data_IF_594676319606
#
_entry.id   IF_594676319606
#
_cell.length_a   1.000
_cell.length_b   1.000
_cell.length_c   1.000
_cell.angle_alpha   90.00
_cell.angle_beta   90.00
_cell.angle_gamma   90.00
#
_symmetry.space_group_name_H-M   'P 1'
#
loop_
_entity.id
_entity.type
_entity.pdbx_description
1 polymer ?
#
# COMPACT_ATOMS: atom_id res chain seq x y z
N UNK A 1 40.99 33.13 39.29
CA UNK A 1 39.59 33.22 39.49
C UNK A 1 39.49 32.81 37.94
N UNK A 2 38.59 31.80 37.80
CA UNK A 2 38.32 31.13 36.48
C UNK A 2 37.29 31.79 35.96
N UNK A 3 37.65 32.07 34.50
CA UNK A 3 36.66 33.28 33.86
C UNK A 3 35.28 31.66 33.47
N UNK A 4 34.40 32.18 34.21
CA UNK A 4 33.19 31.81 33.50
C UNK A 4 32.73 32.28 31.85
N UNK A 5 33.01 31.23 31.18
CA UNK A 5 32.71 31.55 29.86
C UNK A 5 31.31 31.82 29.38
N UNK A 6 30.68 32.49 29.78
CA UNK A 6 29.50 32.78 29.57
C UNK A 6 28.92 32.06 28.06
N UNK A 7 28.20 30.85 28.21
CA UNK A 7 27.41 30.05 26.95
C UNK A 7 26.22 31.42 27.17
N UNK A 8 25.92 31.88 25.84
CA UNK A 8 24.50 32.25 25.23
C UNK A 8 24.13 32.49 24.18
N UNK A 9 23.25 32.02 23.47
CA UNK A 9 22.70 31.97 22.41
C UNK A 9 22.53 33.34 22.06
N UNK A 10 23.43 33.39 20.88
CA UNK A 10 22.74 34.79 19.81
C UNK A 10 21.94 34.65 19.48
N UNK A 11 20.29 35.09 20.15
CA UNK A 11 19.19 35.08 19.55
C UNK A 11 18.79 35.85 18.10
N UNK A 12 19.64 36.48 17.85
CA UNK A 12 19.47 37.38 16.70
C UNK A 12 20.00 36.57 15.11
N UNK A 13 21.32 35.93 15.90
CA UNK A 13 22.01 34.81 14.94
C UNK A 13 21.27 33.44 14.81
N UNK A 14 20.96 33.25 15.55
CA UNK A 14 19.84 31.84 15.80
C UNK A 14 18.91 32.05 15.05
N UNK A 15 18.13 33.07 15.25
CA UNK A 15 16.99 33.42 14.27
C UNK A 15 17.32 32.95 12.79
N UNK A 16 18.22 34.18 12.70
CA UNK A 16 18.79 34.18 11.18
C UNK A 16 19.09 33.17 10.38
N UNK A 17 19.58 31.97 11.39
CA UNK A 17 19.54 30.10 10.42
C UNK A 17 18.59 29.65 10.93
N UNK A 18 17.97 29.70 11.65
CA UNK A 18 16.49 28.93 12.13
C UNK A 18 15.34 29.09 11.69
N UNK A 19 15.19 30.65 11.06
CA UNK A 19 13.72 30.38 10.13
C UNK A 19 13.86 29.96 9.11
N UNK A 20 15.43 30.37 8.28
CA UNK A 20 15.12 30.08 6.81
C UNK A 20 14.92 28.64 7.11
N UNK A 21 16.27 27.38 7.78
CA UNK A 21 15.52 26.44 8.15
C UNK A 21 14.39 25.50 7.91
N UNK A 22 14.10 26.34 9.05
CA UNK A 22 12.46 25.89 9.31
C UNK A 22 11.38 25.76 8.19
N UNK A 23 11.61 27.29 7.41
CA UNK A 23 10.95 27.32 6.50
C UNK A 23 10.96 26.33 5.12
N UNK A 24 12.83 26.23 4.93
CA UNK A 24 12.92 24.92 4.16
C UNK A 24 11.97 23.87 4.16
N UNK A 25 12.38 23.35 5.73
CA UNK A 25 11.49 22.09 6.10
C UNK A 25 10.13 22.00 6.09
N UNK A 26 9.69 22.68 6.03
CA UNK A 26 8.40 23.46 6.11
C UNK A 26 7.65 23.01 4.62
N UNK A 27 8.39 23.87 3.86
CA UNK A 27 8.46 23.90 2.33
C UNK A 27 8.47 22.70 1.50
N UNK A 28 9.46 21.68 2.36
CA UNK A 28 9.67 20.20 1.61
C UNK A 28 8.86 19.34 2.05
N UNK A 29 8.26 19.43 3.30
CA UNK A 29 7.01 18.54 4.23
C UNK A 29 5.70 18.91 3.34
N UNK A 30 5.45 20.12 3.04
CA UNK A 30 4.33 20.68 1.95
C UNK A 30 4.48 20.13 0.81
N UNK A 31 5.96 19.97 -0.04
CA UNK A 31 6.16 19.41 -0.93
C UNK A 31 5.58 17.99 -1.37
N UNK A 32 6.44 17.15 -0.22
CA UNK A 32 5.70 16.11 0.18
C UNK A 32 4.42 15.05 0.19
N UNK A 33 3.55 16.28 1.03
CA UNK A 33 2.57 16.20 1.55
C UNK A 33 1.51 16.48 0.11
N UNK A 34 1.67 17.82 -0.80
CA UNK A 34 0.99 17.57 -2.14
C UNK A 34 1.44 16.93 -3.18
N UNK A 35 2.46 15.66 -2.97
CA UNK A 35 2.98 15.05 -4.43
C UNK A 35 3.56 15.71 -4.97
N UNK A 36 4.18 16.64 -4.89
CA UNK A 36 5.28 17.70 -5.71
C UNK A 36 6.50 17.00 -5.56
N UNK A 37 6.95 16.66 -4.22
CA UNK A 37 8.13 15.56 -4.24
C UNK A 37 7.96 14.33 -4.19
N UNK A 38 8.42 13.53 -4.90
CA UNK A 38 8.02 11.97 -5.26
C UNK A 38 8.85 11.24 -4.17
N UNK A 39 8.79 11.28 -3.07
CA UNK A 39 9.32 9.50 -2.08
C UNK A 39 9.24 8.69 -3.23
N UNK A 40 9.77 8.45 -3.54
CA UNK A 40 10.20 6.93 -4.78
C UNK A 40 10.09 5.81 -3.43
N UNK A 41 8.69 5.38 -3.95
CA UNK A 41 8.95 3.80 -3.66
C UNK A 41 8.83 3.21 -4.55
N UNK A 42 10.00 2.38 -3.99
CA UNK A 42 10.53 1.24 -5.73
C UNK A 42 9.63 -0.05 -5.35
N UNK A 43 8.97 0.12 -6.57
CA UNK A 43 8.12 -1.46 -6.57
C UNK A 43 9.06 -2.17 -7.00
N UNK A 44 9.24 -3.66 -6.22
CA UNK A 44 9.94 -4.45 -6.30
C UNK A 44 9.67 -5.65 -7.98
N UNK A 45 10.50 -5.72 -8.56
CA UNK A 45 10.15 -5.65 -10.24
C UNK A 45 9.67 -7.40 -9.76
N UNK A 46 8.69 -7.68 -9.00
CA UNK A 46 8.30 -9.27 -9.00
C UNK A 46 6.61 -8.73 -8.40
N UNK A 47 5.60 -9.36 -9.22
CA UNK A 47 4.63 -9.86 -8.62
C UNK A 47 4.91 -10.49 -7.28
N UNK A 48 3.90 -10.33 -6.38
CA UNK A 48 3.49 -11.21 -5.74
C UNK A 48 2.02 -11.89 -5.24
N UNK A 49 1.71 -12.71 -4.90
CA UNK A 49 0.42 -13.42 -4.44
C UNK A 49 -0.10 -13.23 -2.80
N UNK A 50 -1.56 -13.33 -3.54
CA UNK A 50 -1.87 -12.88 -2.13
C UNK A 50 -3.54 -13.82 -2.65
N UNK A 51 -3.97 -14.52 -1.53
CA UNK A 51 -5.44 -15.16 -1.27
C UNK A 51 -5.49 -14.85 0.43
N UNK A 52 -7.18 -14.66 0.76
CA UNK A 52 -7.73 -14.29 2.17
C UNK A 52 -9.04 -15.25 1.63
N UNK A 53 -9.54 -15.32 2.68
CA UNK A 53 -10.85 -16.22 2.93
C UNK A 53 -12.44 -14.68 2.60
N UNK A 54 -11.92 -13.57 3.10
CA UNK A 54 -12.71 -12.28 3.01
C UNK A 54 -11.34 -11.23 3.26
N UNK A 55 -12.29 -10.46 2.50
CA UNK A 55 -11.43 -8.73 2.52
C UNK A 55 -12.74 -7.79 2.93
N UNK A 56 -13.23 -7.75 3.79
CA UNK A 56 -14.17 -6.17 4.07
C UNK A 56 -13.36 -5.13 4.39
N UNK A 57 -13.87 -3.98 3.25
CA UNK A 57 -12.96 -3.07 2.94
C UNK A 57 -14.15 -1.65 3.14
N UNK A 58 -13.60 -0.59 3.54
CA UNK A 58 -14.41 1.05 3.67
C UNK A 58 -14.08 1.91 3.04
N UNK A 59 -15.34 2.49 1.66
CA UNK A 59 -14.78 3.79 0.79
C UNK A 59 -13.75 2.91 0.01
N UNK A 60 -14.51 2.40 -0.98
CA UNK A 60 -13.57 1.02 -1.98
C UNK A 60 -13.80 2.46 -2.90
N UNK A 61 -12.03 2.48 -3.34
CA UNK A 61 -11.88 2.98 -4.96
C UNK A 61 -11.07 1.97 -5.98
N UNK A 62 -11.76 2.29 -7.15
CA UNK A 62 -10.69 1.36 -7.75
C UNK A 62 -10.25 2.14 -9.25
N UNK A 63 -9.07 2.34 -9.83
CA UNK A 63 -9.02 2.93 -10.88
C UNK A 63 -7.91 1.99 -11.71
N UNK A 64 -7.48 2.71 -12.69
CA UNK A 64 -6.15 2.20 -13.94
C UNK A 64 -5.09 3.20 -13.41
N UNK A 65 -3.99 2.50 -13.19
CA UNK A 65 -2.76 3.07 -12.48
C UNK A 65 -1.52 2.27 -13.97
N UNK A 66 -0.63 3.06 -13.74
CA UNK A 66 0.40 2.03 -14.39
C UNK A 66 1.96 2.29 -13.04
N UNK A 67 1.98 1.10 -12.40
CA UNK A 67 3.26 0.26 -11.58
C UNK A 67 4.50 0.65 -12.50
N UNK A 68 4.97 1.27 -11.28
CA UNK A 68 6.96 1.48 -12.31
C UNK A 68 7.56 1.27 -11.01
N UNK A 69 8.74 0.69 -11.74
CA UNK A 69 9.98 -0.03 -10.72
C UNK A 69 10.41 -0.50 -10.93
N UNK A 70 11.79 -1.20 -10.59
CA UNK A 70 13.08 -1.97 -10.75
C UNK A 70 13.10 -3.51 -11.10
N UNK A 71 13.12 -4.30 -11.79
CA UNK A 71 13.07 -5.69 -12.35
C UNK A 71 14.42 -5.85 -11.03
N UNK A 72 14.57 -7.28 -11.00
CA UNK A 72 15.70 -8.05 -10.13
C UNK A 72 16.78 -7.43 -10.81
N UNK A 73 17.04 -7.22 -12.03
CA UNK A 73 18.06 -6.62 -12.99
C UNK A 73 18.86 -5.41 -12.47
N UNK A 74 17.66 -4.72 -12.04
CA UNK A 74 17.75 -3.73 -12.11
C UNK A 74 17.47 -2.48 -13.33
N UNK A 75 16.77 -3.18 -14.07
CA UNK A 75 16.02 -2.48 -15.04
C UNK A 75 14.56 -2.03 -14.85
N UNK A 76 14.56 -0.80 -15.36
CA UNK A 76 12.95 0.22 -15.43
C UNK A 76 11.92 -1.31 -16.07
N UNK A 77 11.00 -0.82 -15.37
CA UNK A 77 9.75 -1.62 -16.25
C UNK A 77 8.28 -0.71 -15.80
N UNK A 78 7.65 -0.78 -16.59
CA UNK A 78 6.06 -0.52 -16.37
C UNK A 78 5.07 -1.39 -16.54
N UNK A 79 4.09 -1.33 -16.10
CA UNK A 79 3.22 -2.91 -16.15
C UNK A 79 1.75 -2.07 -15.48
N UNK A 80 1.02 -2.27 -16.44
CA UNK A 80 -0.86 -1.96 -15.98
C UNK A 80 -1.33 -2.49 -14.75
N UNK A 81 -2.07 -2.25 -13.99
CA UNK A 81 -2.45 -2.20 -12.88
C UNK A 81 -3.91 -1.44 -12.59
N UNK A 82 -4.64 -2.12 -12.17
CA UNK A 82 -5.77 -2.01 -11.38
C UNK A 82 -5.60 -1.72 -9.80
N UNK A 83 -5.63 -0.12 -9.29
CA UNK A 83 -5.16 0.16 -8.13
C UNK A 83 -6.31 0.13 -7.57
N UNK A 84 -6.47 -0.94 -6.63
CA UNK A 84 -8.12 -0.66 -5.79
C UNK A 84 -7.46 -0.35 -4.04
N UNK A 85 -8.08 0.58 -3.83
CA UNK A 85 -8.11 1.37 -2.30
C UNK A 85 -9.12 1.42 -1.71
N UNK A 86 -8.69 1.57 -0.52
CA UNK A 86 -9.73 1.15 1.30
C UNK A 86 -9.05 2.26 1.98
N UNK A 87 -9.92 2.79 2.30
CA UNK A 87 -9.91 3.48 4.21
C UNK A 87 -9.56 2.73 5.00
N UNK A 88 -10.49 1.63 5.20
CA UNK A 88 -10.00 0.59 5.91
C UNK A 88 -10.55 -0.28 5.26
N UNK A 89 -9.63 -1.56 5.91
CA UNK A 89 -9.96 -3.14 5.68
C UNK A 89 -9.70 -4.13 6.50
N UNK A 90 -10.33 -4.99 6.83
CA UNK A 90 -10.54 -6.40 7.60
C UNK A 90 -10.37 -7.81 6.32
N UNK A 91 -9.55 -8.28 7.45
CA UNK A 91 -9.16 -9.63 6.37
C UNK A 91 -8.90 -10.75 7.21
N UNK A 92 -9.40 -11.80 6.91
CA UNK A 92 -9.64 -13.07 7.40
C UNK A 92 -8.60 -14.23 6.97
N UNK A 93 -7.65 -14.93 7.34
CA UNK A 93 -7.13 -15.61 6.78
C UNK A 93 -6.35 -15.70 5.65
N UNK A 94 -5.37 -14.65 5.97
CA UNK A 94 -4.70 -13.78 4.92
C UNK A 94 -3.48 -14.68 4.56
N UNK A 95 -2.75 -14.80 2.98
CA UNK A 95 -1.51 -15.52 3.10
C UNK A 95 -1.37 -14.63 1.52
N UNK A 96 0.33 -14.22 1.88
CA UNK A 96 1.04 -13.66 0.80
C UNK A 96 2.58 -14.30 0.99
N UNK A 97 2.28 -14.85 -0.65
CA UNK A 97 4.02 -15.10 -1.58
C UNK A 97 4.74 -14.46 -2.02
N UNK A 98 5.45 -14.97 -2.58
CA UNK A 98 6.63 -13.59 -3.34
C UNK A 98 7.69 -15.37 -4.02
N UNK A 99 7.74 -15.07 -4.65
CA UNK A 99 8.78 -16.31 -5.38
C UNK A 99 10.14 -15.52 -6.00
N UNK A 100 11.59 -15.87 -4.96
CA UNK A 100 12.65 -15.13 -5.99
C UNK A 100 13.78 -16.05 -6.11
N UNK A 101 13.95 -15.80 -7.38
CA UNK A 101 15.18 -16.72 -7.66
C UNK A 101 16.59 -16.34 -7.01
N UNK A 102 16.68 -17.49 -6.47
CA UNK A 102 18.36 -17.07 -5.57
C UNK A 102 19.49 -17.83 -6.13
N UNK A 103 20.55 -16.86 -6.62
CA UNK A 103 21.95 -17.82 -7.30
C UNK A 103 22.28 -18.86 -6.79
N UNK A 104 22.80 -19.96 -7.08
CA UNK A 104 23.05 -21.14 -6.39
C UNK A 104 22.22 -21.65 -5.52
N UNK A 105 21.31 -21.10 -5.30
CA UNK A 105 19.68 -21.92 -4.44
C UNK A 105 18.44 -22.12 -5.10
N UNK A 106 18.14 -21.79 -6.20
CA UNK A 106 17.15 -21.95 -7.11
C UNK A 106 15.87 -20.79 -6.72
N UNK A 107 14.58 -21.24 -6.84
CA UNK A 107 13.64 -20.53 -6.33
C UNK A 107 13.45 -20.61 -4.97
N UNK A 108 12.92 -19.07 -4.23
CA UNK A 108 13.26 -19.79 -3.05
C UNK A 108 11.48 -18.67 -2.72
N UNK A 109 10.85 -19.80 -2.03
CA UNK A 109 9.45 -18.73 -1.67
C UNK A 109 9.24 -18.33 -0.65
N UNK A 110 9.11 -16.93 -0.10
CA UNK A 110 8.77 -16.75 1.03
C UNK A 110 7.36 -16.29 1.23
N UNK A 111 6.72 -17.04 2.23
CA UNK A 111 5.09 -16.84 2.44
C UNK A 111 5.15 -16.30 4.02
N UNK A 112 4.03 -15.24 4.12
CA UNK A 112 3.74 -15.00 4.96
C UNK A 112 2.14 -15.27 5.01
N UNK A 113 2.04 -15.58 6.63
CA UNK A 113 0.14 -16.19 6.96
C UNK A 113 -0.37 -15.33 8.32
N UNK A 114 -1.37 -14.47 8.25
CA UNK A 114 -1.90 -13.92 9.49
C UNK A 114 -3.29 -13.75 9.40
N UNK A 115 -4.11 -13.57 10.58
CA UNK A 115 -5.34 -13.44 11.31
C UNK A 115 -5.99 -14.66 10.04
N UNK A 116 -5.54 -16.00 10.89
CA UNK A 116 -5.99 -17.06 10.30
C UNK A 116 -6.94 -18.39 11.78
N UNK A 117 -6.63 -17.43 13.04
CA UNK A 117 -7.30 -18.41 14.21
C UNK A 117 -8.48 -18.01 14.11
N UNK A 118 -9.22 -19.01 14.85
CA UNK A 118 -10.57 -19.77 14.77
C UNK A 118 -11.38 -18.39 15.83
N UNK A 119 -10.61 -17.71 16.07
CA UNK A 119 -11.40 -16.23 16.98
C UNK A 119 -11.13 -15.33 15.94
N UNK A 120 -10.45 -15.48 14.83
CA UNK A 120 -10.85 -14.45 13.64
C UNK A 120 -11.94 -14.69 12.80
N UNK A 121 -11.94 -16.31 12.60
CA UNK A 121 -12.65 -16.71 11.47
C UNK A 121 -14.46 -16.66 11.66
N UNK A 122 -14.38 -16.27 13.14
CA UNK A 122 -15.90 -16.51 14.31
C UNK A 122 -16.36 -15.17 13.88
N UNK A 123 -15.54 -14.44 13.46
CA UNK A 123 -15.48 -12.84 13.24
C UNK A 123 -14.72 -11.59 14.72
N UNK A 124 -13.93 -12.19 15.73
CA UNK A 124 -13.35 -11.29 15.93
C UNK A 124 -12.28 -10.36 15.14
N UNK A 125 -12.94 -9.28 15.44
CA UNK A 125 -12.27 -7.82 14.82
C UNK A 125 -10.53 -7.98 15.04
N UNK A 126 -10.04 -7.68 16.51
CA UNK A 126 -8.89 -7.63 17.00
C UNK A 126 -8.30 -8.76 16.39
N UNK A 127 -8.63 -10.06 16.11
CA UNK A 127 -8.08 -11.16 15.78
C UNK A 127 -8.00 -11.36 14.52
N UNK A 128 -8.36 -10.08 13.69
CA UNK A 128 -8.35 -10.05 12.04
C UNK A 128 -7.23 -9.17 11.36
N UNK A 129 -6.65 -9.88 10.48
CA UNK A 129 -5.36 -8.65 9.98
C UNK A 129 -6.55 -6.98 9.69
N UNK A 130 -5.96 -6.01 10.10
CA UNK A 130 -6.33 -4.54 9.85
C UNK A 130 -5.28 -4.13 9.21
N UNK A 131 -6.07 -3.30 7.75
CA UNK A 131 -5.15 -2.21 7.21
C UNK A 131 -5.86 -0.33 7.70
N UNK A 132 -5.29 0.31 7.38
CA UNK A 132 -5.81 1.36 6.93
C UNK A 132 -4.87 2.35 5.87
N UNK A 133 -5.54 3.26 4.86
CA UNK A 133 -5.45 3.86 3.75
C UNK A 133 -4.51 2.88 2.99
N UNK A 134 -5.43 1.36 2.59
CA UNK A 134 -4.61 0.20 2.10
C UNK A 134 -5.14 0.62 0.53
N UNK A 135 -3.73 0.46 -0.24
CA UNK A 135 -3.93 0.15 -1.65
C UNK A 135 -3.05 -0.53 -2.16
N UNK A 136 -3.63 -1.22 -3.31
CA UNK A 136 -3.35 -2.92 -3.48
C UNK A 136 -3.35 -2.48 -5.35
N UNK A 137 -2.18 -2.33 -6.07
CA UNK A 137 -1.79 -2.56 -7.34
C UNK A 137 -2.41 -3.87 -7.97
N UNK A 138 -2.53 -4.08 -8.43
CA UNK A 138 -3.41 -5.62 -9.04
C UNK A 138 -3.25 -5.80 -10.35
N UNK A 139 -2.79 -6.84 -10.60
CA UNK A 139 -2.78 -7.34 -12.09
C UNK A 139 -3.78 -8.39 -12.55
N UNK A 140 -4.17 -9.06 -11.54
CA UNK A 140 -5.24 -9.89 -11.77
C UNK A 140 -5.67 -10.16 -9.86
N UNK A 141 -7.30 -10.34 -10.30
CA UNK A 141 -8.06 -10.42 -9.49
C UNK A 141 -9.31 -11.33 -9.97
N UNK A 142 -9.32 -12.76 -8.57
CA UNK A 142 -10.27 -13.66 -8.53
C UNK A 142 -11.05 -13.54 -7.27
N UNK A 143 -12.24 -13.16 -7.38
CA UNK A 143 -12.42 -13.31 -6.22
C UNK A 143 -14.58 -13.30 -6.19
N UNK A 144 -15.25 -13.34 -5.44
CA UNK A 144 -16.60 -13.38 -5.00
C UNK A 144 -16.23 -11.74 -4.57
N UNK A 145 -17.24 -11.15 -4.96
CA UNK A 145 -17.58 -9.47 -4.70
C UNK A 145 -18.91 -9.28 -4.67
N UNK A 146 -19.07 -8.15 -3.10
CA UNK A 146 -20.33 -7.57 -3.03
C UNK A 146 -20.24 -6.37 -2.73
N UNK A 147 -20.52 -5.56 -3.12
CA UNK A 147 -20.46 -3.98 -2.89
C UNK A 147 -22.02 -3.30 -2.10
N UNK A 148 -21.60 -2.39 -1.42
CA UNK A 148 -22.74 -1.68 -0.94
C UNK A 148 -22.54 -0.10 -1.63
N UNK A 149 -23.73 0.81 -2.42
CA UNK A 149 -23.58 1.87 -2.77
C UNK A 149 -22.63 2.14 -3.70
N UNK A 150 -22.65 1.51 -5.04
CA UNK A 150 -21.31 1.33 -6.08
C UNK A 150 -21.70 2.67 -7.15
N UNK A 151 -21.02 3.28 -7.39
CA UNK A 151 -20.82 4.21 -8.41
C UNK A 151 -19.49 3.71 -9.55
N UNK A 152 -20.21 3.35 -10.51
CA UNK A 152 -19.28 2.70 -11.88
C UNK A 152 -19.03 3.75 -12.98
N UNK A 153 -18.05 3.45 -13.49
CA UNK A 153 -17.57 4.50 -14.15
C UNK A 153 -17.95 5.97 -14.39
N UNK A 154 -16.92 6.84 -13.19
CA UNK A 154 -17.19 7.79 -12.58
C UNK A 154 -15.39 8.20 -13.00
N UNK A 155 -15.01 9.28 -13.15
CA UNK A 155 -13.82 10.05 -13.61
C UNK A 155 -12.92 9.38 -12.36
N UNK A 156 -12.13 9.10 -12.67
CA UNK A 156 -10.41 8.79 -11.85
C UNK A 156 -9.91 9.95 -10.72
N UNK A 157 -10.34 11.22 -11.38
CA UNK A 157 -9.79 12.35 -10.99
C UNK A 157 -11.12 12.71 -10.21
N UNK A 158 -12.34 12.39 -9.80
CA UNK A 158 -13.56 12.83 -9.19
C UNK A 158 -13.67 11.74 -8.36
N UNK A 159 -12.38 10.79 -7.68
CA UNK A 159 -12.13 10.07 -6.76
C UNK A 159 -11.83 11.51 -5.72
N UNK A 160 -11.93 11.32 -4.17
CA UNK A 160 -12.76 10.43 -3.59
C UNK A 160 -14.37 10.93 -3.44
N UNK A 161 -15.44 10.01 -3.11
CA UNK A 161 -16.36 10.13 -3.34
C UNK A 161 -17.28 11.51 -2.34
N UNK A 162 -16.88 11.38 -0.80
CA UNK A 162 -16.88 12.66 -0.01
C UNK A 162 -15.10 13.39 0.33
N UNK A 163 -15.56 14.19 0.69
CA UNK A 163 -14.37 14.80 1.37
C UNK A 163 -13.61 14.07 2.30
N UNK A 164 -12.28 14.49 2.03
CA UNK A 164 -11.20 13.51 3.11
C UNK A 164 -11.60 11.58 2.89
N UNK A 165 -12.32 11.37 1.91
CA UNK A 165 -12.30 9.97 1.72
C UNK A 165 -11.44 9.48 1.02
N UNK A 166 -11.29 8.03 0.95
CA UNK A 166 -10.22 6.92 0.11
C UNK A 166 -10.29 7.92 -1.38
N UNK A 167 -9.44 8.23 -1.76
CA UNK A 167 -8.72 8.77 -3.15
C UNK A 167 -8.11 7.96 -3.86
N UNK A 168 -7.48 8.64 -5.22
CA UNK A 168 -6.15 8.35 -6.06
C UNK A 168 -5.21 7.87 -4.78
N UNK A 169 -4.02 7.07 -4.77
CA UNK A 169 -2.69 7.03 -3.94
C UNK A 169 -2.51 7.74 -3.84
N UNK A 170 -1.80 8.77 -2.83
CA UNK A 170 -1.02 9.79 -2.51
C UNK A 170 0.57 9.33 -3.03
N UNK A 171 1.17 10.27 -3.55
CA UNK A 171 2.68 9.85 -4.11
C UNK A 171 2.79 9.30 -5.42
N UNK A 172 1.47 8.93 -6.13
CA UNK A 172 2.19 8.49 -7.27
C UNK A 172 2.50 9.35 -8.39
N UNK A 173 3.29 9.08 -9.62
CA UNK A 173 3.44 10.02 -10.49
C UNK A 173 1.87 10.45 -11.08
N UNK A 174 1.97 11.57 -11.04
CA UNK A 174 0.38 12.32 -11.79
C UNK A 174 0.21 11.52 -12.99
N UNK A 175 0.86 11.06 -14.09
CA UNK A 175 0.80 10.96 -15.43
C UNK A 175 0.73 9.52 -15.57
N UNK A 176 0.68 8.57 -14.34
CA UNK A 176 0.49 7.15 -14.34
C UNK A 176 -1.08 6.79 -14.15
N UNK A 177 -1.48 8.10 -13.84
CA UNK A 177 -2.83 8.02 -13.65
C UNK A 177 -4.38 9.05 -14.71
N UNK A 178 -4.62 8.30 -15.86
CA UNK A 178 -5.66 9.38 -16.22
C UNK A 178 -6.60 10.22 -15.61
N UNK A 179 -6.76 10.86 -15.18
CA UNK A 179 -7.79 11.63 -14.20
C UNK A 179 -9.41 11.70 -14.99
N UNK A 180 -9.92 11.36 -16.19
CA UNK A 180 -10.40 11.41 -17.15
C UNK A 180 -10.42 10.04 -17.33
N UNK A 181 -9.92 9.07 -16.97
CA UNK A 181 -10.23 7.56 -16.71
C UNK A 181 -10.89 6.98 -15.96
N UNK A 182 -11.39 5.95 -16.54
CA UNK A 182 -12.38 4.58 -15.70
C UNK A 182 -12.21 4.75 -14.13
N UNK A 183 -13.13 4.97 -13.24
CA UNK A 183 -12.95 4.52 -11.97
C UNK A 183 -14.35 4.11 -11.30
N UNK A 184 -14.03 3.25 -10.29
CA UNK A 184 -15.37 2.54 -9.45
C UNK A 184 -15.38 2.95 -7.91
N UNK A 185 -16.01 3.11 -7.43
CA UNK A 185 -16.44 3.72 -6.04
C UNK A 185 -17.37 3.67 -5.47
N UNK A 186 -17.03 2.88 -3.74
CA UNK A 186 -18.11 2.08 -3.13
C UNK A 186 -18.50 1.82 -1.70
N UNK A 187 -19.04 2.69 -1.19
CA UNK A 187 -18.76 2.64 0.85
C UNK A 187 -18.79 1.37 1.35
N UNK A 188 -18.97 0.46 0.87
CA UNK A 188 -18.89 -0.95 1.62
C UNK A 188 -18.07 -1.67 0.13
N UNK A 189 -17.34 -2.48 0.44
CA UNK A 189 -17.10 -4.09 -0.67
C UNK A 189 -17.05 -5.15 0.28
N UNK A 190 -17.43 -6.15 0.27
CA UNK A 190 -16.95 -7.75 0.50
C UNK A 190 -16.61 -8.51 -0.13
N UNK A 191 -15.04 -9.10 -0.24
CA UNK A 191 -14.51 -10.28 -1.11
C UNK A 191 -14.23 -11.00 -0.39
N UNK A 192 -14.79 -11.93 -1.23
CA UNK A 192 -14.49 -13.13 -0.50
C UNK A 192 -14.07 -14.70 -1.69
N UNK A 193 -13.10 -15.34 -0.89
CA UNK A 193 -12.05 -16.33 -1.40
C UNK A 193 -11.19 -15.77 -2.18
N UNK A 194 -10.93 -14.95 -1.77
CA UNK A 194 -9.63 -13.69 -2.92
C UNK A 194 -8.96 -14.57 -3.49
N UNK A 195 -8.39 -14.21 -4.08
CA UNK A 195 -6.76 -14.58 -4.91
C UNK A 195 -6.39 -13.23 -6.00
N UNK A 196 -5.23 -13.41 -5.74
CA UNK A 196 -4.83 -11.92 -6.75
C UNK A 196 -3.27 -11.78 -6.72
N UNK A 197 -2.97 -11.22 -7.65
CA UNK A 197 -1.40 -11.20 -8.16
C UNK A 197 -1.49 -9.50 -8.64
N UNK A 198 -0.03 -9.03 -7.23
CA UNK A 198 -0.42 -7.92 -7.49
C UNK A 198 1.68 -7.24 -7.19
N UNK A 199 1.61 -5.78 -7.63
CA UNK A 199 3.01 -5.48 -7.94
C UNK A 199 3.14 -4.79 -6.74
N UNK A 200 2.28 -4.19 -5.97
CA UNK A 200 2.39 -3.45 -4.66
C UNK A 200 1.55 -3.27 -3.85
N UNK A 201 1.71 -3.45 -2.77
CA UNK A 201 0.49 -2.79 -1.44
C UNK A 201 0.82 -1.78 -0.52
N UNK A 202 0.42 -0.95 -0.85
CA UNK A 202 1.13 0.29 0.51
C UNK A 202 -0.17 0.70 1.38
N UNK A 203 -0.08 0.88 2.34
CA UNK A 203 -1.25 1.33 3.84
C UNK A 203 -0.39 1.95 4.79
N UNK A 204 -0.72 3.05 5.72
CA UNK A 204 -0.60 3.97 6.59
C UNK A 204 -0.63 3.02 7.55
N UNK A 205 -1.53 2.28 7.70
CA UNK A 205 -1.08 1.28 9.14
C UNK A 205 -1.62 -0.33 8.16
N UNK A 206 -0.51 -1.20 9.10
CA UNK A 206 -0.88 -2.62 8.61
C UNK A 206 -0.67 -3.85 9.94
N UNK A 207 -1.63 -3.97 10.32
CA UNK A 207 -1.41 -4.91 11.72
C UNK A 207 -1.91 -6.17 11.12
N UNK A 208 -0.96 -7.27 11.62
CA UNK A 208 -1.03 -8.33 10.91
C UNK A 208 -1.24 -9.65 12.70
N UNK A 209 -2.22 -9.68 13.15
CA UNK A 209 -2.00 -10.64 14.28
C UNK A 209 -2.20 -11.98 13.63
N UNK A 210 -1.40 -12.73 14.61
CA UNK A 210 -0.75 -14.33 14.19
C UNK A 210 0.05 -14.29 12.81
N UNK A 211 0.65 -13.13 13.14
CA UNK A 211 1.73 -13.16 11.78
C UNK A 211 2.87 -14.56 11.96
N UNK A 212 2.75 -15.55 10.73
CA UNK A 212 3.87 -16.03 10.65
C UNK A 212 4.55 -16.13 9.24
N UNK A 213 5.78 -15.90 9.40
CA UNK A 213 6.87 -15.99 8.29
C UNK A 213 7.80 -16.62 7.51
N UNK A 214 8.00 -17.57 6.73
CA UNK A 214 8.34 -18.73 6.37
C UNK A 214 9.31 -18.43 4.99
N UNK A 215 10.51 -19.33 4.72
CA UNK A 215 11.10 -19.37 3.82
C UNK A 215 11.34 -20.93 3.43
N UNK A 216 10.95 -20.94 1.85
CA UNK A 216 10.50 -22.83 1.06
C UNK A 216 11.56 -22.40 -0.38
N UNK A 217 12.00 -23.87 -0.66
CA UNK A 217 12.60 -23.99 -1.55
C UNK A 217 11.33 -24.71 -2.77
N UNK A 218 11.76 -23.72 -3.53
CA UNK A 218 11.17 -24.14 -4.75
C UNK A 218 9.32 -23.05 -5.05
N UNK A 219 8.81 -23.27 -5.47
CA UNK A 219 7.16 -22.76 -5.41
C UNK A 219 6.31 -23.57 -5.23
N UNK A 220 6.48 -24.86 -4.62
CA UNK A 220 5.51 -26.02 -3.97
C UNK A 220 4.84 -25.22 -2.73
N UNK A 221 4.74 -23.82 -2.09
CA UNK A 221 4.57 -23.23 -1.12
C UNK A 221 3.99 -21.96 -1.19
N UNK A 222 3.88 -21.81 -2.37
CA UNK A 222 3.02 -20.50 -2.50
C UNK A 222 1.71 -20.91 -2.07
N UNK A 223 1.25 -19.26 -1.77
CA UNK A 223 -0.48 -19.54 -1.60
C UNK A 223 -1.58 -20.04 -2.59
N UNK A 224 -1.21 -20.10 -3.33
CA UNK A 224 -2.32 -20.89 -4.31
C UNK A 224 -1.52 -21.00 -6.09
N UNK A 225 -2.16 -22.07 -6.70
CA UNK A 225 -1.38 -22.59 -7.84
C UNK A 225 -2.27 -21.78 -8.86
N UNK A 226 -1.81 -20.86 -9.72
CA UNK A 226 -2.50 -20.03 -11.09
C UNK A 226 -1.22 -19.27 -11.82
#
# INVERSE_FOLDING_TARGET
MKSQVRGGTRWKRFAVVMVPSVAATAAIGVGLAQGALAASFSISGQEFKVSTDSLVGEEFVQYGSVAQGSTLEGKPFAAPVAVSGFDNARITNMCQSVVTPVPGLGDITLRLTAGDSDAAKAGNTDKQVYAEELYLDVSDLKADAQFTNIDIGVAAGALPKKEGGQGIQPGVDPRSVNKNGFAQRADKVTLTKVRQKAWATTAATFRLPDLSLSLHRGTDKECFKG
#
